data_IF_548518477138
#
_entry.id   IF_548518477138
#
_cell.length_a   1.000
_cell.length_b   1.000
_cell.length_c   1.000
_cell.angle_alpha   90.00
_cell.angle_beta   90.00
_cell.angle_gamma   90.00
#
_symmetry.space_group_name_H-M   'P 1'
#
loop_
_entity.id
_entity.type
_entity.pdbx_description
1 polymer ?
#
# COMPACT_ATOMS: atom_id res chain seq x y z
N UNK A 1 -59.11 16.74 46.20
CA UNK A 1 -58.49 16.19 45.01
C UNK A 1 -57.58 16.76 44.73
N UNK A 2 -56.48 15.85 44.93
CA UNK A 2 -54.84 15.41 44.41
C UNK A 2 -54.89 15.84 42.99
N UNK A 3 -54.30 16.37 42.40
CA UNK A 3 -54.28 16.05 40.85
C UNK A 3 -52.52 15.61 40.62
N UNK A 4 -51.91 14.43 40.34
CA UNK A 4 -51.20 13.76 40.06
C UNK A 4 -50.46 13.81 38.81
N UNK A 5 -49.56 15.08 38.27
CA UNK A 5 -48.56 15.70 36.78
C UNK A 5 -47.93 13.73 36.92
N UNK A 6 -48.27 13.31 36.03
CA UNK A 6 -46.72 12.71 35.39
C UNK A 6 -46.31 13.17 34.55
N UNK A 7 -44.51 13.84 34.61
CA UNK A 7 -43.93 13.60 34.00
C UNK A 7 -43.38 12.72 33.36
N UNK A 8 -43.29 12.57 32.11
CA UNK A 8 -42.69 11.32 31.30
C UNK A 8 -41.62 12.41 30.66
N UNK A 9 -40.44 11.33 30.94
CA UNK A 9 -38.96 11.87 30.89
C UNK A 9 -38.73 11.47 29.29
N UNK A 10 -39.00 11.72 28.23
CA UNK A 10 -38.41 11.19 26.74
C UNK A 10 -36.92 11.11 26.93
N UNK A 11 -36.78 10.23 26.79
CA UNK A 11 -35.08 9.37 26.95
C UNK A 11 -34.76 9.74 25.38
N UNK A 12 -34.25 10.72 24.59
CA UNK A 12 -34.06 10.59 23.97
C UNK A 12 -32.70 9.79 23.58
N UNK A 13 -32.78 8.60 23.49
CA UNK A 13 -31.10 7.77 23.15
C UNK A 13 -30.43 8.35 21.60
N UNK A 14 -29.52 9.44 21.98
CA UNK A 14 -28.43 9.75 20.31
C UNK A 14 -27.62 8.79 20.54
N UNK A 15 -27.70 7.93 19.91
CA UNK A 15 -26.99 6.92 18.77
C UNK A 15 -26.16 8.00 17.96
N UNK A 16 -24.82 8.50 18.65
CA UNK A 16 -23.85 8.54 17.83
C UNK A 16 -23.53 7.45 17.42
N UNK A 17 -23.56 7.30 16.07
CA UNK A 17 -23.01 6.23 15.22
C UNK A 17 -20.93 7.07 15.11
N UNK A 18 -20.26 6.36 15.98
CA UNK A 18 -19.01 6.33 16.11
C UNK A 18 -18.53 6.20 14.43
N UNK A 19 -18.52 7.01 13.91
CA UNK A 19 -17.46 7.37 12.86
C UNK A 19 -16.10 6.84 13.08
N UNK A 20 -16.31 5.88 12.89
CA UNK A 20 -14.49 5.35 13.28
C UNK A 20 -13.65 6.10 12.22
N UNK A 21 -12.99 6.75 12.80
CA UNK A 21 -12.12 8.30 12.21
C UNK A 21 -10.88 7.57 11.90
N UNK A 22 -10.73 6.21 11.69
CA UNK A 22 -9.26 5.63 10.75
C UNK A 22 -9.60 5.72 9.35
N UNK A 23 -10.73 5.47 8.55
CA UNK A 23 -10.95 5.14 7.38
C UNK A 23 -11.04 6.24 6.55
N UNK A 24 -10.76 7.29 7.05
CA UNK A 24 -10.66 9.12 6.03
C UNK A 24 -9.18 9.59 6.49
N UNK A 25 -8.23 8.96 7.00
CA UNK A 25 -7.03 9.50 6.97
C UNK A 25 -5.98 9.38 5.61
N UNK A 26 -5.50 10.55 5.42
CA UNK A 26 -4.33 10.83 4.17
C UNK A 26 -3.25 9.35 3.95
N UNK A 27 -3.39 8.65 3.14
CA UNK A 27 -1.94 7.99 2.95
C UNK A 27 -1.01 8.16 1.77
N UNK A 28 -0.11 7.59 2.03
CA UNK A 28 0.99 8.48 1.04
C UNK A 28 1.10 7.04 0.48
N UNK A 29 1.15 6.96 -1.00
CA UNK A 29 1.33 6.19 -1.57
C UNK A 29 2.61 5.94 -2.35
N UNK A 30 3.22 5.34 -2.79
CA UNK A 30 4.24 4.93 -3.82
C UNK A 30 3.74 3.83 -4.63
N UNK A 31 4.27 4.41 -6.05
CA UNK A 31 3.85 2.95 -7.26
C UNK A 31 4.40 3.49 -8.40
N UNK A 32 3.79 2.25 -9.35
CA UNK A 32 3.26 3.01 -11.09
C UNK A 32 3.25 1.45 -11.93
N UNK A 33 3.13 1.65 -13.15
CA UNK A 33 2.16 0.92 -14.39
C UNK A 33 3.97 0.14 -15.15
N UNK A 34 4.12 -0.62 -15.46
CA UNK A 34 5.23 -1.46 -15.99
C UNK A 34 4.64 -2.19 -16.91
N UNK A 35 5.23 -1.55 -18.64
CA UNK A 35 4.62 -2.39 -20.04
C UNK A 35 5.56 -3.75 -19.87
N UNK A 36 5.68 -4.44 -19.87
CA UNK A 36 6.52 -5.88 -20.29
C UNK A 36 6.51 -6.51 -21.27
N UNK A 37 7.33 -6.57 -21.77
CA UNK A 37 7.08 -7.90 -23.33
C UNK A 37 6.89 -9.31 -22.78
N UNK A 38 6.08 -9.88 -23.69
CA UNK A 38 5.62 -11.41 -23.03
C UNK A 38 6.80 -12.01 -22.28
N UNK A 39 7.88 -11.76 -23.43
CA UNK A 39 8.91 -12.65 -23.39
C UNK A 39 10.05 -12.93 -22.30
N UNK A 40 9.51 -11.45 -22.07
CA UNK A 40 10.10 -10.92 -20.33
C UNK A 40 10.04 -11.21 -18.72
N UNK A 41 8.13 -11.96 -19.14
CA UNK A 41 7.38 -11.92 -17.78
C UNK A 41 7.59 -12.88 -16.90
N UNK A 42 8.58 -14.21 -16.87
CA UNK A 42 9.48 -14.86 -16.08
C UNK A 42 10.47 -13.81 -15.44
N UNK A 43 10.84 -13.36 -16.06
CA UNK A 43 12.49 -12.13 -15.52
C UNK A 43 11.80 -11.60 -14.19
N UNK A 44 10.70 -10.39 -14.94
CA UNK A 44 10.19 -9.67 -14.65
C UNK A 44 9.23 -9.85 -12.74
N UNK A 45 8.48 -11.16 -12.76
CA UNK A 45 7.75 -12.34 -11.79
C UNK A 45 9.12 -12.67 -10.74
N UNK A 46 9.82 -12.90 -11.49
CA UNK A 46 11.35 -13.55 -10.46
C UNK A 46 11.77 -12.48 -9.39
N UNK A 47 12.10 -11.09 -10.07
CA UNK A 47 12.34 -9.70 -9.66
C UNK A 47 11.43 -9.35 -8.40
N UNK A 48 10.52 -9.50 -9.33
CA UNK A 48 8.82 -8.74 -8.32
C UNK A 48 9.00 -9.59 -7.05
N UNK A 49 8.74 -10.96 -7.05
CA UNK A 49 8.90 -11.65 -6.35
C UNK A 49 9.89 -11.50 -4.88
N UNK A 50 11.26 -11.54 -5.68
CA UNK A 50 12.45 -10.87 -4.19
C UNK A 50 12.18 -9.82 -4.14
N UNK A 51 11.34 -8.85 -4.30
CA UNK A 51 11.55 -7.24 -4.12
C UNK A 51 10.14 -7.61 -2.95
N UNK A 52 9.03 -8.47 -3.59
CA UNK A 52 8.27 -8.93 -2.41
C UNK A 52 8.48 -9.33 -0.96
N UNK A 53 9.70 -10.16 -1.50
CA UNK A 53 10.33 -10.95 0.09
C UNK A 53 10.81 -10.29 0.85
N UNK A 54 12.13 -9.32 0.67
CA UNK A 54 12.78 -8.48 0.70
C UNK A 54 12.03 -7.42 1.55
N UNK A 55 10.32 -7.02 1.14
CA UNK A 55 9.72 -6.07 1.61
C UNK A 55 9.16 -6.88 3.16
N UNK A 56 8.51 -8.11 2.74
CA UNK A 56 8.44 -9.16 3.90
C UNK A 56 9.25 -9.35 5.37
N UNK A 57 10.30 -9.65 5.06
CA UNK A 57 11.41 -9.57 5.78
C UNK A 57 11.78 -8.30 6.46
N UNK A 58 12.08 -6.93 5.84
CA UNK A 58 12.40 -5.76 6.71
C UNK A 58 11.64 -5.06 6.83
N UNK A 59 10.07 -4.77 6.70
CA UNK A 59 9.13 -4.03 6.84
C UNK A 59 7.73 -5.00 7.23
N UNK A 60 7.47 -4.82 8.77
CA UNK A 60 6.27 -4.91 9.42
C UNK A 60 4.46 -5.06 8.41
N UNK A 61 4.19 -5.73 7.76
CA UNK A 61 3.24 -5.64 6.96
C UNK A 61 1.53 -5.36 7.51
N UNK A 62 1.09 -4.65 7.71
CA UNK A 62 -0.34 -4.42 8.13
C UNK A 62 -0.46 -4.25 9.61
N UNK A 63 0.52 -3.54 9.94
CA UNK A 63 0.69 -2.76 11.33
C UNK A 63 -0.18 -1.12 11.22
N UNK A 64 -0.64 -0.82 12.12
CA UNK A 64 -1.03 0.53 12.45
C UNK A 64 -0.16 1.10 12.72
N UNK A 65 1.09 1.30 12.83
CA UNK A 65 2.55 1.78 13.09
C UNK A 65 2.66 3.08 11.96
N UNK A 66 2.44 4.46 12.15
CA UNK A 66 2.51 5.48 10.97
C UNK A 66 4.32 4.87 10.27
N UNK A 67 4.86 4.30 10.98
CA UNK A 67 6.28 4.03 10.16
C UNK A 67 6.16 2.97 9.67
N UNK A 68 5.32 1.95 9.57
CA UNK A 68 5.28 0.68 8.71
C UNK A 68 4.49 0.99 7.35
N UNK A 69 4.81 -0.18 6.77
CA UNK A 69 4.36 -0.40 4.94
C UNK A 69 2.46 -0.92 5.96
N UNK A 70 1.61 -0.30 5.33
CA UNK A 70 -0.06 -0.76 5.58
C UNK A 70 0.51 -2.06 4.65
N UNK A 71 0.52 -1.94 3.06
CA UNK A 71 0.42 -2.81 2.33
C UNK A 71 1.17 -2.60 1.35
N UNK A 72 1.56 -3.78 0.15
CA UNK A 72 2.02 -4.32 -0.40
C UNK A 72 1.16 -5.10 -1.80
N UNK A 73 0.92 -4.45 -2.81
CA UNK A 73 0.16 -4.75 -4.24
C UNK A 73 1.04 -4.71 -5.37
N UNK A 74 1.17 -6.62 -6.08
CA UNK A 74 2.03 -6.33 -7.31
C UNK A 74 0.64 -7.35 -7.90
N UNK A 75 0.22 -6.69 -8.87
CA UNK A 75 -0.75 -7.08 -9.73
C UNK A 75 -0.07 -7.51 -11.35
N UNK A 76 -0.36 -8.45 -12.09
CA UNK A 76 -0.62 -8.27 -13.91
C UNK A 76 -1.78 -8.56 -14.62
N UNK A 77 -1.75 -8.15 -15.66
CA UNK A 77 -2.53 -8.40 -16.71
C UNK A 77 -2.26 -9.77 -17.18
N UNK A 78 -3.28 -9.86 -17.85
CA UNK A 78 -3.05 -10.99 -19.50
C UNK A 78 -2.73 -10.43 -20.62
N UNK A 79 -1.62 -11.50 -20.96
CA UNK A 79 -1.36 -10.93 -22.36
C UNK A 79 -2.42 -9.83 -23.27
N UNK A 80 -1.79 -9.01 -23.54
CA UNK A 80 -2.42 -7.86 -24.64
C UNK A 80 -1.23 -7.01 -25.46
N UNK A 81 -1.21 -7.62 -26.85
CA UNK A 81 -0.99 -7.03 -28.37
C UNK A 81 0.78 -7.09 -27.78
N UNK A 82 1.05 -8.26 -27.50
CA UNK A 82 2.61 -8.90 -27.40
C UNK A 82 3.36 -7.92 -25.54
N UNK A 83 2.49 -7.83 -24.87
CA UNK A 83 2.64 -6.79 -23.62
C UNK A 83 1.84 -7.71 -22.19
N UNK A 84 2.67 -7.28 -21.35
CA UNK A 84 1.78 -7.62 -20.17
C UNK A 84 2.26 -6.19 -19.49
N UNK A 85 0.96 -6.02 -18.14
CA UNK A 85 1.11 -4.72 -17.89
C UNK A 85 1.10 -5.44 -16.41
N UNK A 86 2.33 -4.59 -15.10
CA UNK A 86 2.32 -4.65 -14.08
C UNK A 86 1.86 -3.53 -13.35
N UNK A 87 1.20 -3.47 -11.84
CA UNK A 87 0.54 -2.64 -11.32
C UNK A 87 1.16 -3.03 -9.99
N UNK A 88 2.11 -2.06 -9.52
CA UNK A 88 3.17 -1.89 -8.14
C UNK A 88 2.47 -1.25 -7.43
N UNK A 89 1.79 -1.22 -6.30
CA UNK A 89 1.02 -0.25 -5.15
C UNK A 89 1.88 -0.46 -3.74
N UNK A 90 2.32 0.76 -3.18
CA UNK A 90 2.56 0.15 -1.72
C UNK A 90 1.94 1.62 -1.28
N UNK A 91 1.59 1.05 0.21
CA UNK A 91 0.46 1.92 0.50
C UNK A 91 1.15 2.19 2.46
N UNK A 92 1.39 3.46 2.46
CA UNK A 92 1.65 3.72 3.91
C UNK A 92 0.98 4.31 4.42
N UNK A 93 0.57 4.21 5.91
CA UNK A 93 -0.45 5.12 7.15
C UNK A 93 0.04 6.56 6.68
N UNK A 94 1.45 7.13 6.86
CA UNK A 94 1.86 8.45 6.79
C UNK A 94 2.91 8.45 5.76
N UNK A 95 3.04 9.94 5.74
CA UNK A 95 4.71 9.78 4.80
C UNK A 95 5.82 9.95 5.62
N UNK A 96 6.10 9.31 7.03
CA UNK A 96 7.01 8.78 7.67
C UNK A 96 7.11 7.40 7.54
N UNK A 97 5.90 6.30 7.34
CA UNK A 97 6.34 5.18 6.62
C UNK A 97 6.92 5.11 5.51
N UNK A 98 6.81 5.93 4.97
CA UNK A 98 7.70 6.21 3.07
C UNK A 98 9.01 6.45 3.38
N UNK A 99 9.26 7.56 4.05
CA UNK A 99 10.72 7.74 4.64
C UNK A 99 11.50 6.72 5.58
N UNK A 100 10.54 5.52 6.33
CA UNK A 100 11.40 4.81 6.96
C UNK A 100 11.37 3.72 5.94
N UNK A 101 10.53 3.31 4.82
CA UNK A 101 11.14 2.35 4.22
C UNK A 101 12.69 3.08 2.99
N UNK A 102 12.83 4.51 2.78
CA UNK A 102 13.90 4.66 2.27
C UNK A 102 15.41 4.49 3.11
N UNK A 103 14.87 4.73 4.16
CA UNK A 103 15.62 4.68 5.53
C UNK A 103 16.57 3.15 5.31
N UNK A 104 15.47 1.99 5.59
CA UNK A 104 15.66 0.64 5.62
C UNK A 104 16.26 0.21 4.22
N UNK A 105 15.74 0.82 3.09
CA UNK A 105 16.71 0.47 1.66
C UNK A 105 17.83 0.76 1.64
N UNK A 106 18.25 2.30 2.60
CA UNK A 106 19.59 2.55 2.43
C UNK A 106 20.00 1.61 3.51
N UNK A 107 19.83 1.22 4.31
CA UNK A 107 20.72 0.40 5.27
C UNK A 107 20.52 -1.13 5.01
N UNK A 108 19.96 -1.77 3.73
CA UNK A 108 20.17 -3.51 3.24
C UNK A 108 20.28 -3.55 2.03
N UNK A 109 20.27 -2.63 1.07
CA UNK A 109 20.32 -2.42 -0.21
C UNK A 109 21.84 -2.84 -0.35
N UNK A 110 23.05 -2.38 0.15
CA UNK A 110 24.34 -3.19 0.24
C UNK A 110 24.79 -4.35 0.58
N UNK A 111 23.53 -5.13 1.52
CA UNK A 111 24.17 -5.79 2.24
C UNK A 111 23.75 -7.22 0.95
N UNK A 112 24.95 -8.33 1.49
CA UNK A 112 25.13 -9.48 0.04
C UNK A 112 24.11 -10.09 0.24
N UNK A 113 22.97 -10.09 1.26
CA UNK A 113 22.00 -10.99 1.09
C UNK A 113 20.82 -10.41 0.11
N UNK A 114 20.83 -9.07 0.11
CA UNK A 114 19.49 -7.95 -0.82
C UNK A 114 20.41 -7.56 -1.89
N UNK A 115 21.44 -7.15 -2.07
CA UNK A 115 21.96 -6.18 -3.61
C UNK A 115 21.75 -7.02 -4.54
N UNK A 116 21.82 -8.10 -4.55
CA UNK A 116 21.01 -9.26 -5.99
C UNK A 116 19.62 -8.54 -6.26
N UNK A 117 18.68 -8.73 -5.14
CA UNK A 117 17.33 -7.81 -5.67
C UNK A 117 17.56 -6.80 -6.22
N UNK A 118 17.88 -5.69 -5.31
CA UNK A 118 18.31 -4.55 -5.71
C UNK A 118 18.63 -4.42 -7.67
N UNK A 119 19.40 -4.76 -7.23
CA UNK A 119 20.05 -5.24 -8.92
C UNK A 119 19.16 -5.34 -9.84
N UNK A 120 18.44 -6.78 -9.73
CA UNK A 120 17.43 -7.08 -10.36
C UNK A 120 16.55 -6.60 -10.85
N UNK A 121 15.68 -5.73 -9.24
CA UNK A 121 14.66 -4.99 -9.48
C UNK A 121 14.93 -3.62 -10.43
N UNK A 122 15.91 -2.71 -10.50
CA UNK A 122 16.09 -1.95 -10.98
C UNK A 122 16.77 -2.07 -12.80
N UNK A 123 17.17 -3.05 -12.80
CA UNK A 123 17.68 -3.91 -14.12
C UNK A 123 16.70 -4.36 -14.69
N UNK A 124 15.98 -5.29 -14.43
CA UNK A 124 14.41 -6.18 -14.55
C UNK A 124 13.22 -5.48 -14.71
N UNK A 125 13.07 -4.63 -13.72
CA UNK A 125 11.68 -4.18 -13.56
C UNK A 125 11.69 -2.44 -13.67
N UNK A 126 12.43 -1.85 -13.06
CA UNK A 126 12.30 -0.38 -13.04
C UNK A 126 12.26 -0.22 -14.45
N UNK A 127 13.17 -0.49 -15.50
CA UNK A 127 13.24 -0.70 -16.97
C UNK A 127 12.18 -0.45 -17.88
N UNK A 128 10.73 -0.67 -17.28
CA UNK A 128 9.71 -1.17 -17.85
C UNK A 128 8.91 -0.02 -17.45
N UNK A 129 9.07 0.92 -16.32
CA UNK A 129 8.32 1.64 -15.95
C UNK A 129 7.70 2.69 -17.09
N UNK A 130 6.33 2.27 -17.29
CA UNK A 130 5.49 3.46 -18.06
C UNK A 130 5.87 5.01 -17.83
N UNK A 131 5.90 6.22 -18.56
CA UNK A 131 6.28 7.33 -18.28
C UNK A 131 4.96 7.88 -18.00
N UNK A 132 5.64 8.69 -16.47
CA UNK A 132 4.09 9.66 -15.81
C UNK A 132 3.50 8.11 -14.83
N UNK A 133 3.60 7.13 -14.62
CA UNK A 133 2.94 6.71 -13.93
C UNK A 133 3.21 6.57 -12.97
N UNK A 134 4.83 6.86 -12.60
CA UNK A 134 5.16 7.02 -11.49
C UNK A 134 4.65 7.62 -10.43
N UNK A 135 3.96 7.44 -9.25
CA UNK A 135 3.28 8.37 -8.43
C UNK A 135 3.81 7.77 -6.91
N UNK A 136 4.24 9.43 -6.39
CA UNK A 136 4.37 9.12 -4.94
C UNK A 136 3.88 10.46 -4.06
N UNK A 137 2.18 10.29 -3.91
CA UNK A 137 1.89 11.16 -3.10
C UNK A 137 0.71 10.65 -2.02
N UNK A 138 0.51 11.96 -1.10
CA UNK A 138 -0.62 11.56 -0.07
C UNK A 138 -2.08 11.82 -0.82
N UNK A 139 -2.86 10.69 -0.70
CA UNK A 139 -3.74 10.62 -0.98
C UNK A 139 -4.89 10.11 0.12
N UNK A 140 -6.08 10.47 -0.58
CA UNK A 140 -7.68 9.87 0.53
C UNK A 140 -8.39 8.72 -0.11
N UNK A 141 -8.26 7.65 0.64
CA UNK A 141 -8.96 6.31 0.21
C UNK A 141 -10.37 6.28 0.02
N UNK A 142 -11.10 6.55 -0.96
CA UNK A 142 -12.45 6.98 -1.28
C UNK A 142 -13.27 6.10 -1.08
N UNK A 143 -12.82 4.52 -0.90
CA UNK A 143 -13.11 3.44 -0.77
C UNK A 143 -12.20 3.10 0.72
N UNK A 144 -12.65 2.67 1.59
CA UNK A 144 -12.12 1.62 3.00
C UNK A 144 -11.63 0.06 2.35
N UNK A 145 -10.54 -0.05 2.24
CA UNK A 145 -10.37 -1.46 1.99
C UNK A 145 -11.03 -2.46 2.98
N UNK A 146 -11.67 -3.45 2.70
CA UNK A 146 -12.05 -4.29 3.87
C UNK A 146 -10.82 -4.97 4.74
N UNK A 147 -10.20 -4.61 5.92
CA UNK A 147 -9.65 -5.46 6.76
C UNK A 147 -9.94 -7.11 6.82
N UNK A 148 -9.13 -8.10 6.11
CA UNK A 148 -9.62 -9.29 5.94
C UNK A 148 -8.73 -9.85 6.69
#
# INVERSE_FOLDING_TARGET
MRTFLVSIWCLVFSVFAQVHAGDNLPRTNWGGVFKVPVDKVDEVDQAARKWADWIKETHPLGSDDENNLASLSITRSLPQAGYVYYVIVEIYPTAAGLKNHQKIYQETSWKPEYSPTFSEFGSKVMRYLVSGSKQRRTVYHLVPSRDH
#
